data_IF_967767891210
#
_entry.id   IF_967767891210
#
_cell.length_a   1.000
_cell.length_b   1.000
_cell.length_c   1.000
_cell.angle_alpha   90.00
_cell.angle_beta   90.00
_cell.angle_gamma   90.00
#
_symmetry.space_group_name_H-M   'P 1'
#
loop_
_entity.id
_entity.type
_entity.pdbx_description
1 polymer ?
#
# COMPACT_ATOMS: atom_id res chain seq x y z
N UNK A 1 56.16 52.07 12.59
CA UNK A 1 56.42 50.55 11.43
C UNK A 1 56.49 49.51 12.36
N UNK A 2 56.21 48.24 11.30
CA UNK A 2 55.53 46.65 12.09
C UNK A 2 54.72 47.10 13.44
N UNK A 3 53.13 47.20 14.26
CA UNK A 3 53.10 45.56 13.68
C UNK A 3 51.70 45.30 13.29
N UNK A 4 51.12 45.22 11.88
CA UNK A 4 49.66 44.87 11.49
C UNK A 4 49.48 43.60 11.51
N UNK A 5 48.36 42.82 11.76
CA UNK A 5 47.96 41.85 11.19
C UNK A 5 47.93 40.42 12.56
N UNK A 6 46.73 40.31 13.15
CA UNK A 6 46.96 38.94 13.94
C UNK A 6 45.41 38.58 14.57
N UNK A 7 44.08 39.82 14.47
CA UNK A 7 43.41 39.28 15.07
C UNK A 7 41.97 39.54 14.59
N UNK A 8 41.99 39.35 13.38
CA UNK A 8 40.99 39.10 12.74
C UNK A 8 40.46 37.39 11.84
N UNK A 9 40.70 36.44 12.61
CA UNK A 9 40.48 35.40 12.01
C UNK A 9 39.95 34.29 12.90
N UNK A 10 39.17 34.64 13.93
CA UNK A 10 38.62 33.56 14.78
C UNK A 10 37.01 33.53 15.07
N UNK A 11 36.04 33.95 14.24
CA UNK A 11 34.63 34.60 14.70
C UNK A 11 33.97 34.36 13.50
N UNK A 12 33.74 33.15 12.10
CA UNK A 12 32.63 32.74 11.35
C UNK A 12 33.33 31.25 10.98
N UNK A 13 33.22 29.94 11.88
CA UNK A 13 32.73 29.30 11.85
C UNK A 13 32.49 27.91 12.85
N UNK A 14 31.28 28.79 13.87
CA UNK A 14 30.71 28.30 15.02
C UNK A 14 28.90 28.83 14.42
N UNK A 15 27.90 29.08 13.85
CA UNK A 15 26.83 29.31 13.45
C UNK A 15 26.55 28.24 12.39
N UNK A 16 27.35 27.52 11.48
CA UNK A 16 26.74 26.43 10.38
C UNK A 16 26.30 24.93 11.06
N UNK A 17 26.64 24.50 12.52
CA UNK A 17 26.22 23.64 12.67
C UNK A 17 25.17 23.35 13.85
N UNK A 18 24.80 24.44 14.37
CA UNK A 18 23.47 24.36 15.35
C UNK A 18 21.94 24.57 13.58
N UNK A 19 22.05 25.01 13.02
CA UNK A 19 20.85 24.69 12.04
C UNK A 19 20.66 23.59 11.46
N UNK A 20 21.02 22.51 11.48
CA UNK A 20 20.73 21.47 10.63
C UNK A 20 20.00 20.42 11.87
N UNK A 21 20.21 20.74 12.92
CA UNK A 21 19.42 19.63 13.65
C UNK A 21 17.74 20.15 14.12
N UNK A 22 17.30 21.10 13.51
CA UNK A 22 15.89 21.39 14.03
C UNK A 22 14.82 21.15 12.57
N UNK A 23 15.18 19.99 12.15
CA UNK A 23 14.27 19.26 11.40
C UNK A 23 13.96 17.81 11.36
N UNK A 24 14.33 17.37 12.68
CA UNK A 24 13.93 16.10 12.51
C UNK A 24 12.50 15.70 13.07
N UNK A 25 11.88 16.31 12.45
CA UNK A 25 10.32 15.44 12.68
C UNK A 25 10.60 14.62 13.15
N UNK A 26 9.61 13.66 14.03
CA UNK A 26 9.49 12.28 13.99
C UNK A 26 8.78 12.01 12.79
N UNK A 27 9.60 11.17 11.63
CA UNK A 27 8.69 10.46 10.81
C UNK A 27 7.83 9.61 11.70
N UNK A 28 6.28 10.42 11.55
CA UNK A 28 5.40 9.03 11.59
C UNK A 28 5.42 8.02 11.11
N UNK A 29 5.89 6.71 10.96
CA UNK A 29 6.05 5.59 10.29
C UNK A 29 4.60 5.35 9.47
N UNK A 30 4.00 5.69 8.66
CA UNK A 30 2.85 5.24 7.76
C UNK A 30 3.54 3.74 7.43
N UNK A 31 2.40 3.23 7.70
CA UNK A 31 2.51 1.74 7.30
C UNK A 31 1.65 1.25 6.17
N UNK A 32 1.85 0.35 4.98
CA UNK A 32 0.94 0.05 3.67
C UNK A 32 0.62 -1.41 4.58
N UNK A 33 -0.76 -2.07 4.70
CA UNK A 33 -1.22 -3.16 5.00
C UNK A 33 -2.37 -3.75 3.74
N UNK A 34 -2.74 -4.96 3.56
CA UNK A 34 -3.50 -5.42 2.96
C UNK A 34 -4.54 -5.76 3.44
N UNK A 35 -5.98 -6.25 3.01
CA UNK A 35 -7.02 -6.63 3.30
C UNK A 35 -6.77 -7.77 3.79
N UNK A 36 -8.17 -7.70 5.03
CA UNK A 36 -7.62 -9.88 4.85
C UNK A 36 -8.59 -10.51 3.61
N UNK A 37 -7.15 -11.72 3.31
CA UNK A 37 -7.42 -12.62 2.01
C UNK A 37 -8.73 -13.62 2.35
N UNK A 38 -9.43 -13.23 3.61
CA UNK A 38 -10.82 -13.95 2.94
C UNK A 38 -11.83 -13.12 3.35
N UNK A 39 -11.75 -11.95 3.06
CA UNK A 39 -12.80 -10.58 2.12
C UNK A 39 -12.69 -10.52 0.82
N UNK A 40 -11.55 -11.53 -0.07
CA UNK A 40 -11.38 -10.77 -1.30
C UNK A 40 -12.15 -11.70 -2.34
N UNK A 41 -12.47 -11.82 -3.23
CA UNK A 41 -13.37 -12.31 -4.30
C UNK A 41 -14.76 -12.24 -4.40
N UNK A 42 -15.00 -11.04 -3.34
CA UNK A 42 -16.46 -10.97 -2.66
C UNK A 42 -17.03 -10.22 -3.21
N UNK A 43 -18.34 -9.99 -3.10
CA UNK A 43 -19.55 -8.97 -3.85
C UNK A 43 -20.27 -8.05 -2.74
N UNK A 44 -20.82 -7.17 -2.96
CA UNK A 44 -21.50 -6.68 -2.26
C UNK A 44 -23.00 -7.68 -1.23
N UNK A 45 -23.57 -8.31 -1.69
CA UNK A 45 -24.58 -9.21 -2.32
C UNK A 45 -24.51 -10.56 -1.84
N UNK A 46 -23.00 -10.60 -2.03
CA UNK A 46 -22.61 -12.26 -1.69
C UNK A 46 -21.92 -12.07 -0.13
N UNK A 47 -21.09 -10.62 -0.02
CA UNK A 47 -21.02 -10.88 1.43
C UNK A 47 -21.13 -11.44 3.01
N UNK A 48 -20.96 -12.45 3.43
CA UNK A 48 -21.67 -13.05 4.82
C UNK A 48 -22.21 -11.84 5.86
N UNK A 49 -21.81 -10.82 5.62
CA UNK A 49 -22.26 -9.60 6.71
C UNK A 49 -22.88 -8.59 6.04
N UNK A 50 -24.34 -8.69 5.81
CA UNK A 50 -24.95 -7.63 4.99
C UNK A 50 -25.45 -6.68 5.79
N UNK A 51 -25.15 -5.72 5.76
CA UNK A 51 -26.20 -4.48 7.21
C UNK A 51 -26.31 -2.99 6.70
N UNK A 52 -27.84 -2.99 5.78
CA UNK A 52 -28.22 -2.20 5.05
C UNK A 52 -28.89 -1.28 5.88
N UNK A 53 -29.36 -1.28 6.88
CA UNK A 53 -29.21 -0.34 7.73
C UNK A 53 -28.48 0.29 8.45
N UNK A 54 -27.32 0.46 8.40
CA UNK A 54 -26.15 1.10 8.10
C UNK A 54 -26.53 2.27 8.20
N UNK A 55 -26.65 3.96 9.01
CA UNK A 55 -26.90 4.85 8.83
C UNK A 55 -26.27 5.40 7.68
N UNK A 56 -25.26 5.18 7.60
CA UNK A 56 -24.04 5.49 6.53
C UNK A 56 -24.39 5.24 5.09
N UNK A 57 -25.63 4.12 4.86
CA UNK A 57 -25.82 3.89 3.60
C UNK A 57 -27.17 4.14 3.45
N UNK A 58 -28.14 5.39 4.81
CA UNK A 58 -29.53 5.49 3.78
C UNK A 58 -29.25 6.70 2.71
N UNK A 59 -28.28 7.11 2.49
CA UNK A 59 -28.26 7.88 0.84
C UNK A 59 -27.56 7.46 -0.07
N UNK A 60 -27.15 5.99 -0.20
CA UNK A 60 -26.87 5.59 -0.93
C UNK A 60 -27.98 5.53 -1.96
N UNK A 61 -27.70 5.25 -3.38
CA UNK A 61 -28.53 5.24 -4.75
C UNK A 61 -28.67 3.63 -4.66
N UNK A 62 -30.18 2.84 -5.14
CA UNK A 62 -30.57 2.12 -5.18
C UNK A 62 -29.31 1.02 -6.10
N UNK A 63 -28.95 1.53 -6.99
CA UNK A 63 -28.22 0.97 -7.78
C UNK A 63 -27.07 0.76 -7.78
N UNK A 64 -26.47 1.15 -6.09
CA UNK A 64 -25.19 1.48 -5.82
C UNK A 64 -24.91 0.01 -4.41
N UNK A 65 -23.48 -1.18 -4.61
CA UNK A 65 -23.59 -1.48 -3.56
C UNK A 65 -22.67 -0.59 -2.90
N UNK A 66 -22.88 -0.54 -1.16
CA UNK A 66 -22.45 -0.20 -0.13
C UNK A 66 -21.18 -0.75 0.17
N UNK A 67 -20.03 -0.48 0.61
CA UNK A 67 -18.87 -0.94 1.18
C UNK A 67 -18.43 -0.08 2.55
N UNK A 68 -18.39 -0.91 3.90
CA UNK A 68 -17.41 -0.87 4.82
C UNK A 68 -16.65 -1.18 5.27
N UNK A 69 -15.53 -0.68 5.30
CA UNK A 69 -13.90 -1.54 5.87
C UNK A 69 -14.24 -1.01 7.15
N UNK A 70 -12.68 -1.56 7.87
CA UNK A 70 -12.63 -1.12 9.44
C UNK A 70 -11.08 -1.65 9.43
N UNK A 71 -10.38 -0.91 10.06
CA UNK A 71 -9.22 -0.61 10.76
C UNK A 71 -9.06 -1.11 12.28
N UNK A 72 -8.59 -2.74 11.88
CA UNK A 72 -8.91 -3.05 13.53
C UNK A 72 -7.35 -2.87 14.59
N UNK A 73 -6.97 -2.82 15.80
CA UNK A 73 -5.77 -2.71 16.01
C UNK A 73 -5.91 -1.64 16.99
N UNK A 74 -6.70 -0.83 17.81
CA UNK A 74 -7.09 0.05 18.47
C UNK A 74 -5.97 0.92 18.43
N UNK A 75 -5.42 1.67 19.62
CA UNK A 75 -4.50 3.05 19.39
C UNK A 75 -3.57 2.68 18.30
N UNK A 76 -2.98 1.49 18.64
CA UNK A 76 -1.49 1.41 18.20
C UNK A 76 -1.62 1.65 16.40
N UNK A 77 -2.63 0.69 15.88
CA UNK A 77 -3.02 0.76 14.39
C UNK A 77 -3.02 2.14 13.69
N UNK A 78 -3.24 3.08 14.59
CA UNK A 78 -3.43 4.63 14.11
C UNK A 78 -4.86 4.29 13.42
N UNK A 79 -4.92 5.22 12.48
CA UNK A 79 -5.98 5.39 11.70
C UNK A 79 -5.55 5.26 9.77
N UNK A 80 -6.65 5.06 9.25
CA UNK A 80 -6.21 5.09 7.68
C UNK A 80 -6.32 6.35 7.52
N UNK A 81 -4.86 6.48 5.88
CA UNK A 81 -4.49 7.93 5.22
C UNK A 81 -5.13 7.76 4.12
N UNK A 82 -5.24 6.62 3.50
CA UNK A 82 -5.68 6.02 2.13
C UNK A 82 -6.32 4.43 2.24
N UNK A 83 -7.01 4.00 1.50
CA UNK A 83 -6.85 2.84 0.33
C UNK A 83 -6.60 2.76 -0.96
N UNK A 84 -6.22 1.67 -1.27
CA UNK A 84 -6.57 1.34 -2.50
C UNK A 84 -7.06 0.38 -2.77
N UNK A 85 -8.67 -0.10 -3.59
CA UNK A 85 -9.68 -1.21 -3.51
C UNK A 85 -9.23 -1.42 -5.06
N UNK A 86 -9.70 -2.95 -5.27
CA UNK A 86 -9.47 -3.32 -6.66
C UNK A 86 -10.93 -4.20 -6.53
N UNK A 87 -11.35 -3.35 -7.95
CA UNK A 87 -12.82 -4.33 -8.24
C UNK A 87 -12.81 -4.87 -9.58
N UNK A 88 -13.63 -5.88 -9.51
CA UNK A 88 -13.78 -6.37 -10.29
C UNK A 88 -15.49 -5.76 -11.16
N UNK A 89 -15.85 -5.54 -12.23
CA UNK A 89 -16.95 -5.18 -13.13
C UNK A 89 -17.80 -5.94 -13.45
N UNK A 90 -17.03 -7.05 -13.62
CA UNK A 90 -17.46 -8.27 -14.83
C UNK A 90 -17.07 -8.10 -16.15
N UNK A 91 -17.09 -6.55 -16.64
CA UNK A 91 -16.22 -6.30 -17.77
C UNK A 91 -14.65 -6.33 -17.73
N UNK A 92 -13.83 -5.67 -16.60
CA UNK A 92 -12.77 -5.95 -16.28
C UNK A 92 -12.51 -5.23 -15.02
N UNK A 93 -11.19 -4.58 -14.49
CA UNK A 93 -10.89 -4.20 -13.27
C UNK A 93 -10.97 -2.71 -13.32
N UNK A 94 -11.52 -2.52 -12.01
CA UNK A 94 -11.75 -0.58 -11.47
C UNK A 94 -10.31 -0.74 -10.47
N UNK A 95 -9.67 -0.01 -10.28
CA UNK A 95 -8.72 0.45 -8.96
C UNK A 95 -9.51 2.36 -8.74
N UNK A 96 -10.13 1.83 -7.10
CA UNK A 96 -10.68 3.34 -6.82
C UNK A 96 -9.49 3.40 -5.13
N UNK A 97 -9.26 4.40 -5.16
CA UNK A 97 -8.65 5.42 -3.81
C UNK A 97 -9.81 6.13 -3.16
N UNK A 98 -9.42 5.65 -1.79
CA UNK A 98 -10.47 5.94 -0.72
C UNK A 98 -9.66 6.99 0.21
N UNK A 99 -9.36 8.34 0.64
CA UNK A 99 -10.40 8.97 0.07
C UNK A 99 -10.45 9.56 -1.30
N UNK A 100 -10.37 9.58 -2.50
CA UNK A 100 -10.90 10.38 -3.51
C UNK A 100 -12.06 11.29 -4.17
N UNK A 101 -11.93 12.63 -3.99
CA UNK A 101 -13.05 13.62 -4.22
C UNK A 101 -12.83 13.76 -5.81
N UNK A 102 -12.23 13.33 -7.02
CA UNK A 102 -11.85 13.73 -8.39
C UNK A 102 -12.88 12.26 -8.81
N UNK A 103 -13.16 11.65 -8.28
CA UNK A 103 -13.57 10.31 -9.16
C UNK A 103 -15.17 9.91 -8.63
N UNK A 104 -15.58 8.89 -9.35
CA UNK A 104 -16.78 8.81 -8.98
C UNK A 104 -18.03 8.19 -8.21
N UNK A 105 -17.13 7.63 -7.31
CA UNK A 105 -17.41 6.47 -6.71
C UNK A 105 -17.37 7.41 -5.33
N UNK A 106 -18.71 8.17 -4.62
CA UNK A 106 -18.82 8.80 -3.39
C UNK A 106 -18.15 8.02 -2.29
N UNK A 107 -17.11 8.26 -1.33
CA UNK A 107 -16.51 7.46 -0.50
C UNK A 107 -16.21 8.77 0.69
N UNK A 108 -15.79 7.81 1.92
CA UNK A 108 -15.06 9.06 3.16
C UNK A 108 -14.44 8.05 3.45
N UNK A 109 -13.37 8.48 4.81
CA UNK A 109 -13.15 8.16 6.00
C UNK A 109 -13.80 8.71 7.36
N UNK A 110 -14.01 7.75 8.39
CA UNK A 110 -14.76 8.78 9.50
C UNK A 110 -13.82 8.08 10.94
N UNK A 111 -13.82 8.97 12.18
CA UNK A 111 -13.79 8.72 13.24
C UNK A 111 -13.71 7.29 13.92
N UNK A 112 -13.40 6.99 14.72
CA UNK A 112 -13.56 6.04 15.82
C UNK A 112 -14.45 6.78 17.23
N UNK A 113 -15.64 6.72 16.67
CA UNK A 113 -16.36 7.62 17.87
C UNK A 113 -16.23 9.06 18.28
N UNK A 114 -16.06 9.47 19.35
CA UNK A 114 -15.42 10.98 19.22
C UNK A 114 -13.85 11.26 19.70
N UNK A 115 -13.22 10.50 18.82
CA UNK A 115 -12.32 10.24 18.33
C UNK A 115 -11.77 10.73 17.01
N UNK A 116 -11.56 12.19 16.94
CA UNK A 116 -11.35 12.70 15.60
C UNK A 116 -10.36 12.33 14.69
N UNK A 117 -9.21 12.66 15.62
CA UNK A 117 -7.53 12.04 15.01
C UNK A 117 -7.39 10.61 14.64
N UNK A 118 -8.41 9.67 14.90
CA UNK A 118 -8.28 8.24 14.16
C UNK A 118 -9.58 7.49 13.92
N UNK A 119 -8.92 8.13 12.22
CA UNK A 119 -9.98 7.15 10.90
C UNK A 119 -9.81 5.99 11.14
N UNK A 120 -11.06 5.10 11.71
CA UNK A 120 -10.86 3.31 11.62
C UNK A 120 -11.77 3.30 11.04
N UNK A 121 -12.58 3.91 10.12
CA UNK A 121 -13.98 3.28 9.19
C UNK A 121 -13.97 4.33 7.79
N UNK A 122 -13.38 3.62 6.49
CA UNK A 122 -14.11 3.96 5.41
C UNK A 122 -14.97 3.01 4.57
N UNK A 123 -16.03 4.14 3.96
CA UNK A 123 -16.88 3.79 3.11
C UNK A 123 -16.96 4.14 1.78
N UNK A 124 -17.47 3.08 1.00
CA UNK A 124 -17.55 3.72 -0.91
C UNK A 124 -18.87 2.84 -1.25
N UNK A 125 -19.04 3.45 -2.15
CA UNK A 125 -20.05 2.92 -2.63
C UNK A 125 -19.71 3.21 -4.39
N UNK A 126 -20.27 2.02 -5.39
CA UNK A 126 -19.99 1.41 -6.46
C UNK A 126 -20.97 1.07 -7.07
N UNK A 127 -21.16 1.02 -8.53
CA UNK A 127 -22.26 -0.04 -9.01
C UNK A 127 -22.41 -1.21 -8.43
N UNK A 128 -23.89 -1.52 -8.53
CA UNK A 128 -24.29 -2.67 -8.17
C UNK A 128 -23.80 -3.96 -9.02
N UNK A 129 -23.15 -4.82 -8.22
CA UNK A 129 -22.38 -6.39 -9.26
C UNK A 129 -21.04 -6.35 -9.07
N UNK A 130 -20.26 -5.63 -8.73
CA UNK A 130 -18.82 -5.28 -8.18
C UNK A 130 -18.18 -6.68 -7.06
N UNK A 131 -17.50 -7.65 -7.65
CA UNK A 131 -16.30 -7.98 -6.83
C UNK A 131 -15.35 -7.19 -6.35
N UNK A 132 -15.03 -7.49 -5.44
CA UNK A 132 -14.01 -6.70 -4.33
C UNK A 132 -12.78 -7.76 -4.52
N UNK A 133 -11.84 -7.75 -5.02
CA UNK A 133 -10.60 -8.59 -5.72
C UNK A 133 -9.46 -8.61 -5.14
N UNK A 134 -9.01 -7.23 -4.78
CA UNK A 134 -8.09 -6.88 -3.22
C UNK A 134 -7.85 -5.44 -2.91
N UNK A 135 -7.39 -5.58 -1.95
CA UNK A 135 -7.57 -3.90 -0.98
C UNK A 135 -5.80 -3.75 -0.64
N UNK A 136 -5.91 -2.32 -0.48
CA UNK A 136 -4.09 -1.76 0.30
C UNK A 136 -4.64 -0.65 0.79
N UNK A 137 -3.87 -0.10 2.13
CA UNK A 137 -4.17 0.78 2.59
C UNK A 137 -2.88 1.14 3.63
N UNK A 138 -2.74 2.64 3.54
CA UNK A 138 -1.86 3.39 3.75
C UNK A 138 -2.61 3.94 5.30
N UNK A 139 -1.83 3.29 6.19
CA UNK A 139 -2.01 3.72 8.15
C UNK A 139 -1.24 4.85 8.82
N UNK A 140 -1.63 5.45 9.68
CA UNK A 140 -0.57 6.60 10.35
C UNK A 140 -0.04 5.18 11.56
N UNK A 141 -0.08 4.33 11.50
CA UNK A 141 0.67 3.03 12.49
C UNK A 141 0.96 1.78 12.07
N UNK A 142 0.77 1.14 13.00
CA UNK A 142 0.79 -0.21 12.44
C UNK A 142 -0.07 -1.33 12.54
N UNK A 143 -0.70 -2.27 11.86
CA UNK A 143 -1.29 -3.22 11.75
C UNK A 143 -0.85 -4.61 11.26
N UNK A 144 -1.78 -5.75 10.98
CA UNK A 144 -1.48 -6.75 10.24
C UNK A 144 -2.10 -6.54 8.87
N UNK A 145 -3.44 -6.21 8.78
CA UNK A 145 -4.69 -6.01 7.73
C UNK A 145 -5.63 -5.14 8.42
N UNK A 146 -6.72 -5.12 7.25
CA UNK A 146 -7.72 -4.16 7.56
C UNK A 146 -8.60 -5.34 7.29
N UNK A 147 -9.93 -4.97 7.45
CA UNK A 147 -11.45 -5.80 7.43
C UNK A 147 -12.39 -5.62 6.30
N UNK A 148 -13.44 -6.41 5.37
CA UNK A 148 -14.58 -5.34 5.10
C UNK A 148 -15.45 -5.80 6.54
N UNK A 149 -16.00 -5.02 6.85
CA UNK A 149 -16.93 -5.01 8.00
C UNK A 149 -18.41 -5.86 7.38
N UNK A 150 -18.73 -5.35 6.91
CA UNK A 150 -20.55 -5.15 6.06
C UNK A 150 -20.47 -4.79 4.67
N UNK A 151 -21.49 -5.11 3.85
CA UNK A 151 -21.81 -4.29 2.84
C UNK A 151 -23.14 -4.27 3.01
N UNK A 152 -23.80 -3.98 1.76
CA UNK A 152 -25.42 -4.11 1.47
C UNK A 152 -25.05 -3.58 -0.20
N UNK A 153 -25.49 -5.32 -0.79
CA UNK A 153 -25.78 -5.12 -1.97
C UNK A 153 -26.77 -3.77 -2.85
N UNK A 154 -26.35 -3.31 -3.61
CA UNK A 154 -27.59 -2.39 -4.74
C UNK A 154 -28.40 -3.56 -5.81
N UNK A 155 -29.58 -2.77 -6.42
CA UNK A 155 -29.97 -3.51 -7.22
C UNK A 155 -29.48 -3.10 -8.21
N UNK A 156 -28.82 -4.21 -9.27
CA UNK A 156 -28.09 -3.75 -10.33
C UNK A 156 -29.83 -3.64 -11.86
N UNK A 157 -29.34 -2.64 -12.50
CA UNK A 157 -30.52 -2.12 -13.06
C UNK A 157 -30.98 -3.44 -14.07
N UNK A 158 -31.73 -3.85 -13.73
CA UNK A 158 -32.49 -4.52 -14.81
C UNK A 158 -32.25 -4.75 -16.15
N UNK A 159 -31.22 -5.12 -17.12
CA UNK A 159 -31.28 -4.61 -18.23
C UNK A 159 -32.76 -5.05 -19.20
N UNK A 160 -33.56 -4.74 -19.67
CA UNK A 160 -34.73 -4.63 -20.01
C UNK A 160 -34.97 -5.81 -20.48
N UNK A 161 -34.99 -6.82 -21.36
CA UNK A 161 -34.81 -7.98 -22.21
C UNK A 161 -34.87 -6.81 -23.43
N UNK A 162 -33.68 -7.17 -24.38
CA UNK A 162 -33.87 -6.05 -25.48
C UNK A 162 -35.36 -6.82 -26.72
N UNK A 163 -35.98 -6.19 -26.82
CA UNK A 163 -37.28 -6.47 -27.59
C UNK A 163 -36.88 -7.51 -28.37
N UNK A 164 -37.86 -8.98 -28.43
CA UNK A 164 -37.32 -10.15 -29.58
C UNK A 164 -37.44 -8.87 -30.58
N UNK A 165 -36.46 -9.72 -31.68
CA UNK A 165 -36.88 -9.08 -32.57
C UNK A 165 -38.02 -9.40 -33.28
N UNK A 166 -38.92 -9.19 -33.87
CA UNK A 166 -40.40 -9.26 -34.32
C UNK A 166 -39.90 -9.83 -35.50
N UNK A 167 -40.48 -11.32 -36.12
CA UNK A 167 -40.41 -11.73 -36.79
C UNK A 167 -40.18 -11.28 -37.87
N UNK A 168 -39.60 -10.95 -39.15
CA UNK A 168 -38.97 -11.10 -40.14
C UNK A 168 -39.99 -11.28 -40.72
N UNK A 169 -40.94 -10.64 -41.87
CA UNK A 169 -41.95 -11.08 -42.76
C UNK A 169 -40.95 -11.83 -43.91
N UNK A 170 -41.28 -12.78 -43.82
CA UNK A 170 -40.67 -13.99 -44.79
C UNK A 170 -41.18 -13.46 -46.36
N UNK A 171 -39.95 -12.73 -46.76
CA UNK A 171 -39.97 -12.42 -48.32
C UNK A 171 -39.43 -14.04 -49.37
N UNK A 172 -40.77 -14.00 -50.40
CA UNK A 172 -40.75 -15.19 -51.44
C UNK A 172 -39.46 -15.58 -51.80
N UNK A 173 -39.14 -16.85 -52.26
CA UNK A 173 -38.01 -17.30 -52.93
C UNK A 173 -37.94 -17.03 -54.75
N UNK A 174 -36.52 -16.20 -54.52
CA UNK A 174 -36.31 -15.78 -55.91
C UNK A 174 -35.66 -17.11 -56.57
N UNK A 175 -35.89 -17.28 -57.85
CA UNK A 175 -35.35 -18.69 -58.19
C UNK A 175 -33.88 -18.54 -58.61
N UNK A 176 -33.26 -19.92 -58.85
CA UNK A 176 -31.71 -20.31 -58.71
C UNK A 176 -31.13 -19.88 -60.29
N UNK A 177 -29.68 -19.36 -60.02
CA UNK A 177 -29.31 -19.48 -60.86
C UNK A 177 -27.71 -19.95 -60.76
N UNK A 178 -27.24 -20.66 -61.52
CA UNK A 178 -26.13 -21.47 -61.65
C UNK A 178 -25.78 -22.02 -62.93
N UNK A 179 -24.56 -21.58 -63.40
CA UNK A 179 -23.26 -21.95 -63.05
C UNK A 179 -21.98 -21.13 -63.44
N UNK A 180 -20.85 -21.58 -63.08
CA UNK A 180 -19.55 -21.65 -63.83
C UNK A 180 -18.56 -20.13 -63.31
N UNK A 181 -17.90 -20.27 -62.96
CA UNK A 181 -16.19 -20.19 -63.51
C UNK A 181 -14.92 -20.45 -62.49
N UNK A 182 -14.29 -21.38 -63.08
CA UNK A 182 -13.31 -21.72 -62.14
C UNK A 182 -12.13 -20.75 -62.49
N UNK A 183 -11.55 -20.59 -61.26
CA UNK A 183 -10.05 -20.10 -60.64
C UNK A 183 -9.50 -20.51 -59.87
N UNK A 184 -8.57 -21.46 -59.69
CA UNK A 184 -7.35 -21.70 -59.22
C UNK A 184 -5.84 -22.11 -59.56
N UNK A 185 -4.70 -21.40 -58.65
CA UNK A 185 -4.25 -21.64 -57.20
C UNK A 185 -3.04 -20.54 -57.17
N UNK A 186 -3.25 -19.32 -56.38
CA UNK A 186 -1.88 -18.93 -55.65
C UNK A 186 -1.92 -18.05 -54.26
N UNK A 187 -1.36 -18.30 -53.23
CA UNK A 187 0.30 -18.70 -53.04
C UNK A 187 0.63 -18.97 -51.87
N UNK A 188 1.41 -20.30 -51.57
CA UNK A 188 1.58 -20.35 -50.26
C UNK A 188 2.83 -18.88 -49.51
N UNK A 189 2.09 -18.55 -48.51
CA UNK A 189 2.96 -17.63 -47.42
C UNK A 189 3.58 -18.65 -45.88
N UNK A 190 4.72 -18.33 -46.15
CA UNK A 190 5.76 -19.19 -45.28
C UNK A 190 5.37 -18.84 -43.67
N UNK A 191 5.86 -19.87 -42.88
CA UNK A 191 5.61 -19.42 -41.28
C UNK A 191 7.04 -18.59 -40.73
N UNK A 192 6.52 -17.49 -40.03
CA UNK A 192 7.37 -17.05 -39.09
C UNK A 192 7.83 -17.87 -37.71
N UNK A 193 8.77 -18.01 -37.48
CA UNK A 193 9.46 -18.13 -36.30
C UNK A 193 9.31 -18.31 -35.29
N UNK A 194 9.37 -19.27 -34.70
CA UNK A 194 9.77 -20.15 -33.61
C UNK A 194 10.99 -19.20 -32.62
N UNK A 195 10.03 -18.31 -31.75
CA UNK A 195 11.26 -17.85 -30.31
C UNK A 195 11.02 -19.10 -29.07
N UNK A 196 12.53 -19.50 -29.29
CA UNK A 196 12.72 -20.53 -28.02
C UNK A 196 13.02 -19.88 -26.89
N UNK A 197 12.55 -20.52 -26.00
CA UNK A 197 12.94 -20.27 -24.09
C UNK A 197 13.94 -20.54 -23.50
N UNK A 198 14.88 -20.14 -23.38
CA UNK A 198 16.20 -20.53 -22.79
C UNK A 198 16.87 -19.40 -22.14
N UNK A 199 16.29 -18.90 -20.84
CA UNK A 199 17.52 -18.65 -19.87
C UNK A 199 17.06 -19.54 -18.44
N UNK A 200 18.23 -20.50 -17.99
CA UNK A 200 17.85 -21.18 -16.84
C UNK A 200 19.30 -20.32 -16.05
N UNK A 201 18.82 -20.14 -15.25
CA UNK A 201 19.85 -19.53 -13.85
C UNK A 201 19.52 -20.27 -12.55
N UNK A 202 19.90 -21.32 -12.16
CA UNK A 202 19.84 -22.25 -10.98
C UNK A 202 20.61 -21.81 -10.17
N UNK A 203 20.04 -21.81 -8.81
CA UNK A 203 20.76 -20.94 -7.59
C UNK A 203 21.84 -21.57 -7.37
N UNK A 204 23.41 -21.81 -7.12
CA UNK A 204 23.88 -22.87 -6.37
C UNK A 204 24.31 -22.43 -4.88
N UNK A 205 24.12 -23.37 -4.25
CA UNK A 205 24.43 -23.68 -2.30
C UNK A 205 25.87 -23.98 -2.31
N UNK A 206 26.25 -23.68 -1.42
CA UNK A 206 27.70 -24.56 -0.78
C UNK A 206 27.21 -25.15 0.49
N UNK A 207 27.51 -26.07 0.66
CA UNK A 207 28.00 -26.70 1.63
C UNK A 207 29.03 -26.52 2.09
N UNK A 208 29.40 -26.51 3.60
CA UNK A 208 29.47 -27.34 4.63
C UNK A 208 31.10 -26.87 5.57
N UNK A 209 31.32 -26.68 6.35
CA UNK A 209 32.34 -27.01 7.52
C UNK A 209 31.88 -27.16 8.86
N UNK A 210 32.17 -28.26 9.22
CA UNK A 210 32.15 -28.61 10.90
C UNK A 210 33.20 -29.49 10.81
N UNK A 211 34.10 -29.07 12.10
CA UNK A 211 33.80 -29.55 13.21
C UNK A 211 34.42 -28.85 14.73
N UNK A 212 33.78 -29.44 15.88
CA UNK A 212 34.50 -30.32 17.16
C UNK A 212 33.77 -29.83 18.03
N UNK A 213 33.67 -30.57 19.36
CA UNK A 213 32.72 -30.61 20.51
C UNK A 213 33.94 -30.53 21.79
N UNK A 214 33.59 -29.48 22.57
CA UNK A 214 33.38 -29.99 24.18
C UNK A 214 32.78 -29.41 25.39
N UNK A 215 32.20 -29.53 26.54
CA UNK A 215 30.76 -29.34 27.01
C UNK A 215 30.89 -28.74 28.13
N UNK A 216 29.76 -28.12 28.40
CA UNK A 216 29.29 -27.48 29.47
C UNK A 216 28.58 -26.40 29.92
N UNK A 217 27.03 -25.94 29.81
CA UNK A 217 26.30 -24.64 29.91
C UNK A 217 24.81 -24.51 29.72
N UNK A 218 24.06 -25.22 31.56
CA UNK A 218 23.06 -25.02 31.72
C UNK A 218 21.98 -23.59 30.97
N UNK A 219 20.66 -23.87 30.42
CA UNK A 219 20.13 -22.45 30.84
C UNK A 219 19.45 -22.76 28.89
N UNK A 220 17.68 -22.07 29.08
CA UNK A 220 17.09 -21.28 28.38
C UNK A 220 16.78 -21.54 26.77
N UNK A 221 15.64 -22.58 26.62
CA UNK A 221 15.38 -22.64 25.18
C UNK A 221 14.64 -21.47 24.76
N UNK A 222 14.89 -21.28 23.03
CA UNK A 222 14.09 -20.38 22.25
C UNK A 222 14.39 -21.05 20.75
N UNK A 223 13.40 -21.26 20.37
CA UNK A 223 13.12 -21.39 18.91
C UNK A 223 13.00 -20.10 17.81
N UNK A 224 13.86 -20.46 17.02
CA UNK A 224 14.15 -19.69 15.75
C UNK A 224 13.08 -18.88 14.73
N UNK A 225 12.25 -18.57 14.75
CA UNK A 225 11.40 -17.68 13.27
C UNK A 225 12.82 -16.78 13.04
N UNK A 226 12.48 -16.20 11.62
CA UNK A 226 13.57 -15.56 11.30
C UNK A 226 13.33 -13.79 11.57
N UNK A 227 13.93 -13.31 12.06
CA UNK A 227 13.58 -11.96 12.46
C UNK A 227 14.14 -11.57 11.64
N UNK A 228 13.12 -10.43 10.42
CA UNK A 228 13.69 -9.43 9.78
C UNK A 228 13.40 -8.13 10.85
N UNK A 229 13.71 -8.62 11.62
CA UNK A 229 13.67 -6.94 12.58
C UNK A 229 14.71 -5.84 11.97
N UNK A 230 14.69 -4.63 11.65
CA UNK A 230 15.33 -3.63 11.31
C UNK A 230 16.01 -3.32 12.50
N UNK A 231 17.35 -3.24 12.79
CA UNK A 231 17.91 -2.87 14.35
C UNK A 231 17.71 -1.61 14.43
N UNK A 232 16.60 -1.12 15.24
CA UNK A 232 16.26 0.30 15.80
C UNK A 232 17.41 0.62 16.99
N UNK A 233 17.87 -0.98 17.57
CA UNK A 233 18.70 -0.36 18.34
C UNK A 233 20.33 0.35 18.24
N UNK A 234 20.45 0.43 17.00
CA UNK A 234 21.58 1.58 16.96
C UNK A 234 21.04 3.00 17.11
N UNK A 235 20.39 3.56 17.57
CA UNK A 235 20.14 4.64 17.14
C UNK A 235 19.84 5.34 19.14
N UNK A 236 19.35 4.19 19.79
CA UNK A 236 19.93 5.00 21.06
C UNK A 236 20.71 5.18 21.46
N UNK A 237 22.12 4.28 21.20
CA UNK A 237 23.14 4.66 20.96
C UNK A 237 24.08 5.72 21.01
N UNK A 238 23.70 6.52 19.28
CA UNK A 238 24.19 7.57 18.86
C UNK A 238 23.96 8.64 19.81
N UNK A 239 22.78 8.74 20.31
CA UNK A 239 22.16 9.70 20.71
C UNK A 239 23.05 10.16 22.15
N UNK A 240 23.68 9.40 22.95
CA UNK A 240 24.16 9.49 23.96
C UNK A 240 25.65 9.65 23.74
N UNK A 241 26.49 8.99 22.36
CA UNK A 241 27.59 9.59 22.35
C UNK A 241 27.63 10.73 21.71
N UNK A 242 26.70 11.59 21.19
CA UNK A 242 26.57 13.11 20.56
C UNK A 242 26.57 14.08 22.17
N UNK A 243 25.38 13.70 23.48
CA UNK A 243 25.20 14.31 24.38
C UNK A 243 26.90 14.53 25.16
N UNK A 244 27.07 13.03 25.58
CA UNK A 244 28.87 13.54 26.04
C UNK A 244 29.92 13.48 25.10
N UNK A 245 29.84 13.64 24.22
CA UNK A 245 30.96 14.30 22.95
C UNK A 245 31.06 16.15 23.12
N UNK A 246 29.85 16.34 23.61
CA UNK A 246 29.12 17.95 23.14
C UNK A 246 29.81 18.31 24.87
N UNK A 247 29.33 17.77 25.87
CA UNK A 247 29.74 17.82 27.18
C UNK A 247 31.36 18.13 26.96
N UNK A 248 32.53 16.92 26.51
CA UNK A 248 33.31 17.07 26.40
C UNK A 248 34.23 18.11 25.90
N UNK A 249 33.82 18.53 24.63
CA UNK A 249 34.35 19.60 23.93
C UNK A 249 33.94 21.05 24.78
N UNK A 250 32.81 20.94 25.30
CA UNK A 250 32.99 22.18 26.26
C UNK A 250 33.84 22.65 26.86
N UNK A 251 33.68 21.59 28.21
CA UNK A 251 34.70 21.48 28.77
C UNK A 251 36.59 21.32 28.41
N UNK A 252 36.87 20.52 27.59
CA UNK A 252 38.30 21.28 26.92
C UNK A 252 38.32 22.54 26.84
N UNK A 253 37.28 23.52 26.13
CA UNK A 253 37.19 24.94 25.90
C UNK A 253 37.73 25.70 26.71
N UNK A 254 36.80 25.76 28.11
CA UNK A 254 37.12 26.33 29.28
C UNK A 254 38.11 25.78 29.89
N UNK A 255 39.26 25.30 29.59
CA UNK A 255 40.26 24.81 29.95
C UNK A 255 41.27 25.62 29.39
N UNK A 256 41.21 26.23 28.29
CA UNK A 256 42.33 27.24 27.04
C UNK A 256 42.18 28.33 27.57
N UNK A 257 41.15 28.87 28.60
CA UNK A 257 41.14 30.42 28.43
C UNK A 257 41.65 31.01 29.78
N UNK A 258 42.33 30.06 30.43
CA UNK A 258 43.06 30.91 32.00
C UNK A 258 44.24 31.66 31.42
N UNK A 259 44.17 32.51 31.09
CA UNK A 259 45.63 33.45 30.90
C UNK A 259 45.76 33.78 32.45
N UNK A 260 46.77 33.31 32.59
CA UNK A 260 47.76 33.89 34.07
C UNK A 260 48.42 35.12 33.23
N UNK A 261 47.49 36.19 34.00
CA UNK A 261 48.20 38.01 34.52
C UNK A 261 49.09 37.73 35.64
N UNK A 262 50.45 38.04 35.02
CA UNK A 262 51.82 38.62 36.09
C UNK A 262 52.12 39.58 35.83
#
# INVERSE_FOLDING_TARGET
>A
MAHRRRVVRAAVSTAAATACLALATPAWASSTIAINPDHRDETAGGFSTRDCADPRFADRPADHDGWHFVLPGGKASGGFESLTLTFGTGTGEVTVTVPDADDAYPDALYPAGKNEDRLIHAYLFTPAGWTLLDGSAVITGTAGKFNLSHTCGGTAPSQSPSPSPSPTTSESPQPSESPSESASPSASAPPSESESPSDSASPSTPATDSPTASPGGSGGGEGGLPLTGVATTSIALGGLALIGGGALLMLRRRRDDITFTS
#
